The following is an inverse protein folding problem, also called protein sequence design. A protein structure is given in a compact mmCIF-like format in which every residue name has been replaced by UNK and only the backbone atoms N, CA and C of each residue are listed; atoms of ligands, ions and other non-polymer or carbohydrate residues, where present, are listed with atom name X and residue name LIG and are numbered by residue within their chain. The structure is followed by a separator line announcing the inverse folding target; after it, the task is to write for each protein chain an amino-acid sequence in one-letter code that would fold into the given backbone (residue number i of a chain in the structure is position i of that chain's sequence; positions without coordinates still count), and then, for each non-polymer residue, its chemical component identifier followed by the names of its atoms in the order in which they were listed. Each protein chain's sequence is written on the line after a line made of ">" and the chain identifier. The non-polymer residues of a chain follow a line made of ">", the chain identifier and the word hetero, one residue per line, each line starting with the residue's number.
data_IF_555008973495
#
_entry.id   IF_555008973495
#
_cell.length_a   1.000
_cell.length_b   1.000
_cell.length_c   1.000
_cell.angle_alpha   90.00
_cell.angle_beta   90.00
_cell.angle_gamma   90.00
#
_symmetry.space_group_name_H-M   'P 1'
#
loop_
_entity.id
_entity.type
_entity.pdbx_description
1 polymer ?
#
# COMPACT_ATOMS: atom_id res chain seq x y z
N UNK A 1 13.70 -14.08 47.08
CA UNK A 1 13.66 -15.11 46.27
C UNK A 1 11.74 -15.15 46.91
N UNK A 2 11.04 -14.52 46.49
CA UNK A 2 9.53 -14.88 46.00
C UNK A 2 9.13 -15.33 44.79
N UNK A 3 8.71 -16.27 45.10
CA UNK A 3 8.53 -17.31 43.86
C UNK A 3 6.43 -16.98 43.83
N UNK A 4 6.25 -16.23 42.74
CA UNK A 4 4.81 -15.33 42.61
C UNK A 4 4.34 -16.40 41.83
N UNK A 5 3.95 -17.61 41.73
CA UNK A 5 2.94 -18.32 40.51
C UNK A 5 1.45 -18.27 40.51
N UNK A 6 0.82 -17.22 39.89
CA UNK A 6 -0.36 -17.08 39.55
C UNK A 6 -1.03 -18.18 38.51
N UNK A 7 -2.49 -18.88 38.68
CA UNK A 7 -2.55 -19.72 37.72
C UNK A 7 -3.68 -18.39 36.77
N UNK A 8 -3.01 -18.81 35.37
CA UNK A 8 -4.34 -18.29 34.64
C UNK A 8 -4.91 -18.66 34.13
N UNK A 9 -6.30 -18.91 34.98
CA UNK A 9 -7.76 -20.08 34.35
C UNK A 9 -8.13 -19.74 32.33
N UNK A 10 -7.62 -20.02 31.99
CA UNK A 10 -8.28 -20.06 30.55
C UNK A 10 -9.55 -20.19 29.85
N UNK A 11 -10.86 -19.30 29.70
CA UNK A 11 -11.70 -19.40 29.40
C UNK A 11 -12.51 -20.28 28.01
N UNK A 12 -12.42 -20.73 27.61
CA UNK A 12 -12.76 -21.46 26.59
C UNK A 12 -14.81 -21.14 26.36
N UNK A 13 -14.77 -20.22 25.65
CA UNK A 13 -16.36 -19.70 25.11
C UNK A 13 -16.42 -20.15 23.75
N UNK A 14 -17.27 -21.23 23.48
CA UNK A 14 -17.84 -21.44 22.43
C UNK A 14 -18.83 -20.66 21.89
N UNK A 15 -18.51 -19.99 20.62
CA UNK A 15 -19.57 -18.87 20.33
C UNK A 15 -20.25 -20.02 18.77
N UNK A 16 -21.34 -20.34 19.33
CA UNK A 16 -22.29 -20.71 18.29
C UNK A 16 -22.77 -20.15 17.08
N UNK A 17 -22.47 -19.92 15.75
CA UNK A 17 -22.93 -19.33 14.77
C UNK A 17 -23.63 -19.84 14.08
N UNK A 18 -25.06 -18.80 14.18
CA UNK A 18 -26.29 -19.49 13.24
C UNK A 18 -26.11 -19.82 11.86
N UNK A 19 -26.63 -20.33 11.29
CA UNK A 19 -26.63 -20.56 9.76
C UNK A 19 -27.22 -19.79 8.57
N UNK A 20 -26.38 -19.66 7.79
CA UNK A 20 -26.28 -18.70 6.35
C UNK A 20 -26.78 -19.82 5.94
N UNK A 21 -28.17 -19.15 4.94
CA UNK A 21 -28.99 -19.51 4.02
C UNK A 21 -28.18 -19.21 2.43
N UNK A 22 -28.27 -20.79 1.82
CA UNK A 22 -27.61 -20.56 0.42
C UNK A 22 -28.72 -20.15 -0.31
N UNK A 23 -28.37 -19.08 -0.79
CA UNK A 23 -29.27 -17.90 -2.03
C UNK A 23 -28.75 -18.81 -3.48
N UNK A 24 -29.63 -20.26 -4.16
CA UNK A 24 -28.89 -20.49 -4.67
C UNK A 24 -29.67 -19.46 -6.26
N UNK A 25 -29.15 -18.62 -6.37
CA UNK A 25 -29.68 -17.73 -7.77
C UNK A 25 -28.20 -18.07 -8.90
N UNK A 26 -29.15 -18.78 -10.01
CA UNK A 26 -28.35 -19.17 -10.98
C UNK A 26 -28.17 -17.50 -11.58
N UNK A 27 -27.43 -17.40 -12.08
CA UNK A 27 -26.28 -16.19 -12.49
C UNK A 27 -26.59 -16.72 -13.97
N UNK A 28 -26.77 -15.63 -14.86
CA UNK A 28 -27.03 -15.76 -16.41
C UNK A 28 -25.35 -15.52 -17.11
N UNK A 29 -25.14 -17.12 -17.32
CA UNK A 29 -23.89 -17.68 -18.18
C UNK A 29 -23.65 -16.57 -19.20
N UNK A 30 -22.99 -15.50 -18.70
CA UNK A 30 -21.99 -14.71 -19.79
C UNK A 30 -21.65 -15.24 -21.11
N UNK A 31 -21.60 -15.15 -22.52
CA UNK A 31 -21.74 -15.97 -23.36
C UNK A 31 -19.51 -15.85 -23.32
N UNK A 32 -18.54 -17.02 -23.85
CA UNK A 32 -17.60 -17.18 -24.01
C UNK A 32 -16.78 -15.77 -24.66
N UNK A 33 -16.72 -14.78 -23.81
CA UNK A 33 -15.66 -13.64 -24.34
C UNK A 33 -14.20 -14.17 -24.63
N UNK A 34 -14.15 -14.57 -25.83
CA UNK A 34 -12.65 -14.62 -26.23
C UNK A 34 -12.06 -13.68 -25.58
N UNK A 35 -11.11 -14.32 -24.31
CA UNK A 35 -9.91 -13.31 -23.90
C UNK A 35 -9.06 -13.28 -24.28
N UNK A 36 -8.61 -11.82 -25.12
CA UNK A 36 -7.47 -11.28 -25.65
C UNK A 36 -6.39 -12.00 -24.77
N UNK A 37 -5.43 -12.66 -24.87
CA UNK A 37 -4.42 -12.67 -24.72
C UNK A 37 -3.38 -11.49 -24.42
N UNK A 38 -3.22 -10.47 -23.84
CA UNK A 38 -2.51 -9.08 -23.73
C UNK A 38 -1.49 -9.72 -23.55
N UNK A 39 -0.52 -9.78 -24.48
CA UNK A 39 0.85 -10.06 -24.47
C UNK A 39 1.86 -9.38 -23.86
N UNK A 40 1.63 -9.15 -22.56
CA UNK A 40 2.56 -8.47 -21.79
C UNK A 40 3.55 -8.00 -22.82
N UNK A 41 3.69 -6.28 -22.68
CA UNK A 41 4.39 -5.83 -23.13
C UNK A 41 5.90 -6.02 -23.07
N UNK A 42 6.75 -6.47 -23.72
CA UNK A 42 8.19 -6.77 -23.29
C UNK A 42 9.00 -5.97 -22.80
N UNK A 43 9.48 -5.84 -21.86
CA UNK A 43 9.64 -4.81 -21.16
C UNK A 43 9.04 -4.21 -19.31
N UNK A 44 8.50 -5.51 -18.94
CA UNK A 44 7.28 -4.58 -17.72
C UNK A 44 9.08 -5.37 -17.04
N UNK A 45 9.64 -4.42 -15.62
CA UNK A 45 10.13 -4.49 -14.96
C UNK A 45 9.54 -5.19 -14.22
N UNK A 46 10.36 -6.45 -13.67
CA UNK A 46 10.14 -7.41 -12.59
C UNK A 46 11.03 -7.39 -10.89
N UNK A 47 10.24 -6.65 -10.06
CA UNK A 47 10.40 -6.31 -8.77
C UNK A 47 11.63 -7.13 -8.23
N UNK A 48 10.68 -8.60 -8.11
CA UNK A 48 11.24 -9.77 -7.31
C UNK A 48 12.68 -9.89 -8.16
N UNK A 49 13.55 -9.16 -9.08
CA UNK A 49 14.68 -9.43 -9.49
C UNK A 49 15.55 -8.19 -9.23
N UNK A 50 15.13 -7.40 -8.24
CA UNK A 50 15.65 -6.65 -7.53
C UNK A 50 16.28 -6.75 -6.43
N UNK A 51 17.74 -6.25 -5.94
CA UNK A 51 18.48 -6.35 -4.56
C UNK A 51 17.59 -5.71 -3.89
N UNK A 52 16.76 -5.88 -3.20
CA UNK A 52 16.78 -4.50 -1.61
C UNK A 52 17.39 -4.93 -0.86
N UNK A 53 17.88 -6.29 -0.60
CA UNK A 53 19.02 -5.86 0.67
C UNK A 53 20.25 -5.61 0.36
N UNK A 54 20.72 -5.03 -0.88
CA UNK A 54 21.67 -4.30 -1.39
C UNK A 54 21.21 -3.00 -1.85
N UNK A 55 20.45 -2.30 -1.86
CA UNK A 55 19.51 -1.38 -1.88
C UNK A 55 20.20 -0.48 -1.37
N UNK A 56 20.21 1.15 -1.80
CA UNK A 56 20.32 2.54 -1.38
C UNK A 56 19.01 2.90 -0.62
N UNK A 57 18.85 3.20 0.27
CA UNK A 57 17.27 3.84 1.24
C UNK A 57 17.62 5.19 1.94
N UNK A 58 16.01 5.63 1.68
CA UNK A 58 16.43 6.92 2.63
C UNK A 58 15.77 6.85 3.83
N UNK A 59 16.13 6.80 4.70
CA UNK A 59 15.67 6.37 6.03
C UNK A 59 15.57 8.15 7.32
N UNK A 60 14.33 8.05 7.36
CA UNK A 60 14.35 9.47 8.27
C UNK A 60 13.79 9.13 9.62
N UNK A 61 14.20 9.31 10.80
CA UNK A 61 14.17 8.86 12.14
C UNK A 61 12.80 9.77 12.33
N UNK A 62 11.78 8.79 13.17
CA UNK A 62 10.44 9.13 12.81
C UNK A 62 9.82 9.91 12.06
N UNK A 63 10.52 10.05 10.36
CA UNK A 63 10.09 11.07 9.34
C UNK A 63 10.12 12.57 9.82
N UNK A 64 10.71 12.67 10.87
CA UNK A 64 10.65 13.96 11.39
C UNK A 64 12.13 14.75 11.37
N UNK A 65 13.41 13.85 11.40
CA UNK A 65 14.46 14.24 10.96
C UNK A 65 15.15 14.51 9.26
N UNK A 66 16.03 14.79 8.72
CA UNK A 66 16.53 14.86 8.00
C UNK A 66 16.80 13.48 7.61
N UNK A 67 15.95 12.83 6.25
CA UNK A 67 16.60 11.35 5.85
C UNK A 67 17.78 11.60 5.93
N UNK A 68 18.20 10.67 6.29
CA UNK A 68 19.85 9.49 5.34
C UNK A 68 19.65 8.61 4.08
N UNK A 69 21.10 8.68 4.36
CA UNK A 69 20.90 8.19 3.30
C UNK A 69 21.66 6.55 3.13
N UNK A 70 20.99 5.04 3.76
CA UNK A 70 21.42 4.09 4.01
C UNK A 70 21.46 2.80 3.16
N UNK A 71 23.05 2.81 2.73
CA UNK A 71 23.45 1.88 2.10
C UNK A 71 23.08 0.42 2.71
N UNK A 72 22.15 -0.36 1.85
CA UNK A 72 22.23 -1.84 3.04
C UNK A 72 23.63 -3.08 2.19
N UNK A 73 24.13 -3.80 2.58
CA UNK A 73 24.89 -4.81 1.89
C UNK A 73 24.21 -6.23 2.89
N UNK A 74 23.65 -6.96 1.79
CA UNK A 74 22.61 -8.34 2.32
C UNK A 74 21.47 -8.34 3.34
N UNK A 75 21.24 -7.14 3.32
CA UNK A 75 19.92 -6.88 4.10
C UNK A 75 20.29 -5.98 5.16
N UNK A 76 21.70 -6.03 5.76
CA UNK A 76 21.89 -4.53 6.60
C UNK A 76 22.91 -3.73 6.42
N UNK A 77 22.96 -2.43 7.55
CA UNK A 77 24.28 -1.61 7.06
C UNK A 77 23.91 -1.68 8.72
N UNK A 78 25.39 -0.92 9.01
CA UNK A 78 26.00 -0.03 10.37
C UNK A 78 25.90 1.15 10.06
N UNK A 79 26.07 2.42 10.87
CA UNK A 79 26.52 3.59 10.87
C UNK A 79 26.67 4.32 12.51
N UNK A 80 28.12 5.20 12.50
CA UNK A 80 28.32 5.00 13.83
C UNK A 80 29.44 4.64 14.08
N UNK A 81 29.95 4.55 15.89
CA UNK A 81 30.72 3.68 16.28
C UNK A 81 30.45 3.74 18.17
N UNK A 82 30.92 2.63 18.65
CA UNK A 82 30.38 2.82 20.18
C UNK A 82 29.08 3.25 20.88
N UNK A 83 28.83 3.96 21.04
CA UNK A 83 27.22 4.21 21.56
C UNK A 83 26.62 4.91 21.07
N UNK A 84 26.64 5.42 20.13
CA UNK A 84 26.37 6.28 18.60
C UNK A 84 26.20 4.98 17.33
N UNK A 85 26.38 3.66 17.65
CA UNK A 85 26.51 2.57 16.81
C UNK A 85 24.56 2.50 16.45
N UNK A 86 24.45 2.47 14.98
CA UNK A 86 23.23 2.45 14.74
C UNK A 86 23.14 1.46 14.02
N UNK A 87 22.60 0.52 13.78
CA UNK A 87 21.89 -0.94 12.95
C UNK A 87 20.78 -0.56 12.10
N UNK A 88 20.97 -0.90 11.02
CA UNK A 88 19.66 -0.91 9.88
C UNK A 88 19.72 -2.54 9.46
N UNK A 89 18.44 -2.87 9.73
CA UNK A 89 18.30 -4.35 8.90
C UNK A 89 16.96 -4.17 7.92
N UNK A 90 17.08 -4.70 6.84
CA UNK A 90 15.94 -5.34 5.96
C UNK A 90 15.38 -6.21 6.54
N UNK A 91 14.11 -6.18 7.10
CA UNK A 91 13.17 -7.26 7.73
C UNK A 91 12.21 -8.13 6.18
N UNK A 92 11.63 -8.79 7.15
CA UNK A 92 9.86 -8.94 5.77
C UNK A 92 9.86 -7.67 4.41
N UNK A 93 9.77 -8.37 3.15
CA UNK A 93 9.33 -7.89 2.34
C UNK A 93 8.12 -8.89 1.90
N UNK A 94 7.20 -8.48 1.64
CA UNK A 94 5.95 -8.83 1.22
C UNK A 94 5.60 -8.36 -0.61
N UNK A 95 5.52 -8.97 -1.71
CA UNK A 95 5.10 -9.09 -2.78
C UNK A 95 3.83 -8.58 -3.58
N UNK A 96 3.22 -7.57 -4.00
CA UNK A 96 2.06 -7.78 -4.43
C UNK A 96 1.30 -6.64 -5.50
N UNK A 97 0.22 -6.70 -6.32
CA UNK A 97 0.44 -5.54 -6.73
C UNK A 97 -0.76 -4.09 -6.24
N UNK A 98 -0.37 -3.20 -5.65
CA UNK A 98 -0.46 -2.69 -4.45
C UNK A 98 -1.73 -1.21 -4.96
N UNK A 99 -1.32 -1.00 -5.98
CA UNK A 99 -2.03 -0.11 -6.62
C UNK A 99 -3.01 0.02 -8.21
N UNK A 100 -3.68 -1.45 -8.23
CA UNK A 100 -4.08 -2.00 -9.29
C UNK A 100 -3.76 -1.90 -10.53
N UNK A 101 -2.52 -1.86 -11.11
CA UNK A 101 -1.97 -1.49 -12.32
C UNK A 101 -1.74 -2.97 -13.09
N UNK A 102 -1.60 -3.84 -12.36
CA UNK A 102 -1.31 -5.01 -12.58
C UNK A 102 0.36 -5.65 -12.76
N UNK A 103 1.43 -4.46 -12.68
CA UNK A 103 2.47 -4.98 -12.34
C UNK A 103 2.57 -4.84 -10.54
N UNK A 104 3.40 -5.94 -10.14
CA UNK A 104 3.79 -6.02 -8.61
C UNK A 104 4.89 -5.11 -8.05
N UNK A 105 4.41 -4.61 -6.93
CA UNK A 105 4.95 -4.37 -6.06
C UNK A 105 5.99 -4.72 -5.19
N UNK A 106 6.48 -4.07 -4.25
CA UNK A 106 7.30 -4.57 -3.00
C UNK A 106 7.15 -3.80 -1.77
N UNK A 107 6.61 -4.40 -1.04
CA UNK A 107 6.50 -3.79 0.56
C UNK A 107 7.18 -4.04 1.66
N UNK A 108 8.04 -3.47 2.47
CA UNK A 108 9.59 -3.81 2.79
C UNK A 108 9.52 -2.72 4.03
N UNK A 109 9.91 -3.59 5.06
CA UNK A 109 10.44 -2.76 6.19
C UNK A 109 11.42 -3.33 6.79
N UNK A 110 12.26 -1.39 6.86
CA UNK A 110 13.51 -1.20 7.48
C UNK A 110 13.62 -0.88 8.89
N UNK A 111 14.38 -2.04 9.59
CA UNK A 111 14.41 -1.75 11.26
C UNK A 111 15.36 -0.61 10.87
N UNK A 112 15.79 0.07 12.51
CA UNK A 112 16.83 0.74 12.81
C UNK A 112 16.74 0.51 14.40
N UNK A 113 17.86 0.55 15.09
CA UNK A 113 18.30 -0.10 16.27
C UNK A 113 19.41 0.94 16.78
N UNK A 114 19.65 1.10 18.07
CA UNK A 114 20.43 1.54 18.40
C UNK A 114 20.32 1.01 20.47
N UNK A 115 21.50 1.51 20.92
CA UNK A 115 21.49 1.38 22.57
C UNK A 115 20.24 1.41 22.90
N UNK A 116 19.15 2.64 22.79
CA UNK A 116 18.23 3.62 23.40
C UNK A 116 17.37 3.50 23.16
N UNK A 117 17.00 2.77 21.90
CA UNK A 117 15.65 2.45 20.47
C UNK A 117 15.51 1.60 19.51
N UNK A 118 14.26 1.09 19.28
CA UNK A 118 13.83 -0.23 18.43
C UNK A 118 13.08 0.83 17.44
N UNK A 119 12.63 0.92 16.04
CA UNK A 119 11.85 1.60 15.21
C UNK A 119 12.03 0.82 13.94
N UNK A 120 11.10 0.51 13.40
CA UNK A 120 10.63 -0.01 11.83
C UNK A 120 9.95 0.87 11.16
N UNK A 121 10.65 1.22 9.70
CA UNK A 121 9.70 2.20 8.63
C UNK A 121 9.05 0.96 7.87
N UNK A 122 8.20 1.31 7.36
CA UNK A 122 7.58 0.50 6.01
C UNK A 122 7.92 1.41 4.55
N UNK A 123 8.24 0.60 3.60
CA UNK A 123 8.68 1.35 2.00
C UNK A 123 7.45 0.56 1.03
N UNK A 124 6.89 1.56 0.46
CA UNK A 124 6.64 0.81 -1.06
C UNK A 124 7.38 1.06 -1.98
N UNK A 125 8.01 0.05 -2.83
CA UNK A 125 8.68 -0.10 -4.49
C UNK A 125 7.60 0.01 -5.32
N UNK A 126 7.04 0.68 -6.12
CA UNK A 126 6.51 0.44 -7.35
C UNK A 126 7.13 0.17 -8.88
N UNK A 127 6.37 -0.63 -9.25
CA UNK A 127 7.14 -1.29 -10.48
C UNK A 127 5.77 -0.43 -11.69
N UNK A 128 6.23 0.89 -12.06
CA UNK A 128 5.67 1.54 -13.18
C UNK A 128 6.14 1.49 -14.37
N UNK A 129 6.47 0.19 -14.83
CA UNK A 129 7.11 0.10 -16.07
C UNK A 129 9.14 0.10 -15.69
N UNK A 130 9.05 0.67 -14.61
CA UNK A 130 10.80 0.88 -14.43
C UNK A 130 10.51 0.36 -12.87
N UNK A 131 11.49 -0.05 -11.86
CA UNK A 131 11.67 -0.18 -10.87
C UNK A 131 11.89 0.72 -10.09
N UNK A 132 10.90 1.59 -9.18
CA UNK A 132 11.13 3.10 -8.49
C UNK A 132 10.92 3.11 -7.15
N UNK A 133 11.55 3.42 -6.11
CA UNK A 133 11.36 3.59 -5.01
C UNK A 133 10.24 4.87 -4.88
N UNK A 134 9.07 4.75 -5.24
CA UNK A 134 7.85 5.66 -5.28
C UNK A 134 6.86 6.30 -3.95
N UNK A 135 7.11 5.18 -2.58
CA UNK A 135 6.08 5.72 -1.68
C UNK A 135 6.75 5.27 0.37
N UNK A 136 6.19 5.65 0.50
CA UNK A 136 6.11 5.31 2.20
C UNK A 136 4.26 5.49 2.74
N UNK A 137 4.00 4.53 3.35
CA UNK A 137 2.67 4.04 3.32
C UNK A 137 2.66 4.77 4.59
N UNK A 138 1.69 5.62 5.38
CA UNK A 138 1.43 6.29 6.79
C UNK A 138 0.22 5.25 7.18
N UNK A 139 0.17 3.98 7.84
CA UNK A 139 -1.55 3.65 8.57
C UNK A 139 -1.59 4.61 9.85
N UNK A 140 -3.04 5.25 9.74
CA UNK A 140 -3.49 6.45 11.37
C UNK A 140 -3.86 5.08 11.59
N UNK A 141 -3.52 5.82 13.41
CA UNK A 141 -4.17 5.14 14.34
C UNK A 141 -3.34 3.78 15.36
N UNK A 142 -1.36 3.54 14.56
CA UNK A 142 -0.81 3.42 15.50
C UNK A 142 -0.03 4.46 15.65
N UNK A 143 0.73 5.41 16.76
CA UNK A 143 1.17 5.81 17.35
C UNK A 143 2.47 6.49 16.48
N UNK A 144 1.36 7.74 15.33
CA UNK A 144 2.27 8.96 14.73
C UNK A 144 3.78 8.58 14.55
N UNK A 145 4.07 8.67 12.93
CA UNK A 145 5.16 8.84 11.65
C UNK A 145 4.50 10.08 10.65
N UNK A 146 5.59 11.44 10.67
CA UNK A 146 5.22 12.25 9.60
C UNK A 146 5.16 11.72 8.03
N UNK A 147 4.80 12.52 7.21
CA UNK A 147 5.05 12.21 5.47
C UNK A 147 5.03 13.42 5.12
N UNK A 148 6.61 13.55 4.10
CA UNK A 148 7.05 14.57 3.61
C UNK A 148 6.61 14.49 2.38
N UNK A 149 5.60 15.12 1.20
CA UNK A 149 5.24 15.03 0.07
C UNK A 149 6.19 15.93 -1.21
N UNK A 150 7.15 15.14 -1.45
CA UNK A 150 7.97 15.30 -2.48
C UNK A 150 8.80 14.72 -3.42
N UNK A 151 8.39 14.47 -4.62
CA UNK A 151 9.61 13.28 -5.50
C UNK A 151 11.01 13.97 -5.34
N UNK A 152 12.01 13.53 -5.10
CA UNK A 152 13.32 13.73 -5.61
C UNK A 152 13.31 13.21 -7.25
N UNK A 153 12.57 14.01 -8.04
CA UNK A 153 13.31 13.77 -9.38
C UNK A 153 14.69 14.97 -9.41
N UNK A 154 15.69 14.77 -9.92
CA UNK A 154 16.47 15.67 -10.03
C UNK A 154 15.69 16.60 -10.93
N UNK A 155 15.72 17.91 -10.38
CA UNK A 155 14.85 18.84 -10.13
C UNK A 155 13.81 19.35 -11.63
N UNK A 156 12.72 19.50 -11.58
CA UNK A 156 11.56 20.36 -12.12
C UNK A 156 10.53 19.74 -12.30
N UNK A 157 9.41 20.01 -12.00
CA UNK A 157 7.73 20.04 -12.36
C UNK A 157 7.15 19.43 -11.35
N UNK A 158 6.40 20.37 -10.48
CA UNK A 158 4.86 20.75 -10.79
C UNK A 158 4.10 19.64 -10.74
N UNK A 159 3.18 19.95 -9.16
CA UNK A 159 2.11 19.24 -8.64
C UNK A 159 1.01 19.29 -9.09
N UNK A 160 0.39 17.94 -9.50
CA UNK A 160 -1.19 18.40 -10.31
C UNK A 160 -2.12 18.69 -9.11
N UNK A 161 -2.92 19.71 -9.11
CA UNK A 161 -4.15 20.08 -8.36
C UNK A 161 -5.17 19.38 -8.24
N UNK A 162 -5.79 19.03 -7.29
CA UNK A 162 -6.84 18.04 -6.88
C UNK A 162 -8.18 18.46 -7.46
N UNK A 163 -8.92 17.86 -8.26
CA UNK A 163 -9.79 18.12 -8.88
C UNK A 163 -10.76 17.31 -7.77
N UNK A 164 -11.07 18.71 -7.35
CA UNK A 164 -12.48 18.05 -6.69
C UNK A 164 -13.73 17.54 -7.40
N UNK A 165 -13.57 16.49 -7.56
CA UNK A 165 -14.81 15.97 -7.91
C UNK A 165 -15.94 16.50 -6.38
N UNK A 166 -17.03 17.49 -7.36
CA UNK A 166 -18.20 17.91 -6.40
C UNK A 166 -19.47 16.87 -7.35
N UNK A 167 -19.85 15.71 -6.09
CA UNK A 167 -20.50 15.54 -6.30
C UNK A 167 -21.67 16.26 -6.57
N UNK A 168 -22.63 16.34 -7.92
CA UNK A 168 -23.29 17.26 -8.23
C UNK A 168 -24.70 15.82 -7.47
N UNK A 169 -25.43 16.02 -6.59
CA UNK A 169 -26.26 15.44 -6.72
C UNK A 169 -27.63 15.68 -8.06
N UNK A 170 -27.39 14.33 -8.54
CA UNK A 170 -28.73 14.34 -9.55
C UNK A 170 -29.45 13.95 -9.02
N UNK A 171 -30.55 15.40 -9.27
CA UNK A 171 -31.65 15.23 -8.75
C UNK A 171 -32.77 14.50 -9.26
N UNK A 172 -33.70 13.76 -8.40
CA UNK A 172 -35.05 12.84 -8.76
C UNK A 172 -35.06 13.71 -10.42
N UNK A 173 -35.70 12.59 -11.37
CA UNK A 173 -36.81 13.25 -12.30
C UNK A 173 -37.64 12.55 -11.31
N UNK A 174 -39.10 13.48 -11.53
CA UNK A 174 -40.43 12.99 -10.73
C UNK A 174 -41.08 12.45 -12.19
N UNK A 175 -41.49 11.19 -11.99
CA UNK A 175 -42.72 10.92 -12.61
C UNK A 175 -43.49 11.73 -13.33
N UNK A 176 -43.78 11.70 -14.59
CA UNK A 176 -45.00 12.15 -15.00
C UNK A 176 -45.42 12.89 -16.50
N UNK A 177 -45.82 11.89 -17.30
CA UNK A 177 -46.80 12.55 -18.53
C UNK A 177 -46.17 12.49 -19.88
N UNK A 178 -46.28 12.00 -20.95
CA UNK A 178 -47.04 11.70 -22.04
C UNK A 178 -46.54 12.83 -23.24
N UNK A 179 -45.79 12.05 -24.14
CA UNK A 179 -45.96 12.97 -25.23
C UNK A 179 -46.79 11.95 -26.43
N UNK A 180 -48.08 12.24 -26.85
CA UNK A 180 -48.97 12.64 -27.88
C UNK A 180 -48.34 13.17 -29.38
N UNK A 181 -48.09 12.84 -30.14
CA UNK A 181 -47.92 13.99 -31.43
C UNK A 181 -48.95 13.68 -32.56
N UNK A 182 -49.70 15.12 -32.60
CA UNK A 182 -50.67 14.87 -33.01
C UNK A 182 -50.43 15.85 -33.85
N UNK A 183 -50.56 16.42 -35.61
CA UNK A 183 -50.73 17.43 -36.08
C UNK A 183 -49.84 18.25 -37.02
N UNK A 184 -49.89 17.93 -38.62
CA UNK A 184 -49.20 19.14 -39.37
C UNK A 184 -49.33 20.53 -39.55
N UNK A 185 -49.53 21.15 -40.50
CA UNK A 185 -48.98 20.86 -41.63
C UNK A 185 -48.26 22.15 -42.78
N UNK A 186 -47.81 21.97 -43.47
CA UNK A 186 -47.67 22.88 -45.17
C UNK A 186 -47.32 21.92 -46.31
#
# INVERSE_FOLDING_TARGET
>A
MIDSSVPLSLLVGALVLPGLAACTGSSPQAPPGTAEATTAPPGAADIRTVDLGGAQWLYSFKGLDVPVTVQLTGGTASQGTGVELVTYSLDGVTYGDVDGDGDEDAVARINRANDMAFEGLWYVWRTDGAVSLTEYLRIPGLDAWPVQTAPVAAWGGMWPRPQHRTAERSLSCPTRHSCSATGGPS
#
